data_IF_391080787365
#
_entry.id   IF_391080787365
#
_cell.length_a   1.000
_cell.length_b   1.000
_cell.length_c   1.000
_cell.angle_alpha   90.00
_cell.angle_beta   90.00
_cell.angle_gamma   90.00
#
_symmetry.space_group_name_H-M   'P 1'
#
loop_
_entity.id
_entity.type
_entity.pdbx_description
1 polymer ?
#
# COMPACT_ATOMS: atom_id res chain seq x y z
N UNK A 1 1.43 15.89 14.63
CA UNK A 1 1.73 14.17 14.03
C UNK A 1 1.64 14.21 13.03
N UNK A 2 1.64 15.01 11.49
CA UNK A 2 1.12 14.66 10.69
C UNK A 2 2.11 14.09 9.50
N UNK A 3 3.10 13.00 9.87
CA UNK A 3 4.13 12.79 9.79
C UNK A 3 4.27 10.87 9.12
N UNK A 4 3.18 10.30 9.88
CA UNK A 4 3.86 8.62 10.07
C UNK A 4 2.47 8.22 10.33
N UNK A 5 1.07 8.84 10.58
CA UNK A 5 -0.27 7.84 10.89
C UNK A 5 -0.77 7.32 9.52
N UNK A 6 -0.27 8.10 8.26
CA UNK A 6 -0.94 7.64 6.89
C UNK A 6 -1.18 5.88 6.36
N UNK A 7 0.33 5.14 6.57
CA UNK A 7 -0.08 4.10 6.69
C UNK A 7 -1.12 3.29 7.29
N UNK A 8 -0.85 3.45 8.99
CA UNK A 8 -1.84 2.85 9.72
C UNK A 8 -3.34 3.12 9.39
N UNK A 9 -3.52 4.60 9.27
CA UNK A 9 -4.94 4.67 9.20
C UNK A 9 -5.16 3.98 7.66
N UNK A 10 -4.69 4.05 7.02
CA UNK A 10 -4.74 3.03 5.58
C UNK A 10 -5.37 1.78 5.79
N UNK A 11 -4.55 0.76 6.52
CA UNK A 11 -5.32 -0.26 7.06
C UNK A 11 -6.14 -0.17 8.03
N UNK A 12 -6.41 0.43 8.99
CA UNK A 12 -7.13 0.93 9.87
C UNK A 12 -8.07 0.85 8.92
N UNK A 13 -8.80 1.55 8.34
CA UNK A 13 -9.60 1.55 7.29
C UNK A 13 -10.34 0.47 6.53
N UNK A 14 -9.26 -0.24 6.34
CA UNK A 14 -9.90 -2.01 5.94
C UNK A 14 -10.43 -2.82 7.03
N UNK A 15 -9.44 -2.56 8.28
CA UNK A 15 -10.35 -3.18 9.15
C UNK A 15 -11.91 -3.21 9.64
N UNK A 16 -12.23 -1.60 9.68
CA UNK A 16 -12.83 -1.14 9.56
C UNK A 16 -14.26 -1.55 8.27
N UNK A 17 -13.67 -1.56 7.26
CA UNK A 17 -14.31 -1.84 6.15
C UNK A 17 -14.88 -3.09 6.18
N UNK A 18 -14.18 -4.27 6.94
CA UNK A 18 -14.46 -6.03 7.11
C UNK A 18 -15.26 -6.04 8.33
N UNK A 19 -15.12 -5.29 9.23
CA UNK A 19 -16.27 -5.14 10.23
C UNK A 19 -17.41 -4.46 10.14
N UNK A 20 -17.70 -4.02 9.47
CA UNK A 20 -19.26 -3.41 9.05
C UNK A 20 -19.56 -4.29 7.84
N UNK A 21 -19.67 -4.87 6.79
CA UNK A 21 -19.64 -5.70 6.16
C UNK A 21 -19.96 -4.78 4.61
N UNK A 22 -18.69 -3.79 4.92
CA UNK A 22 -18.73 -3.23 3.51
C UNK A 22 -18.09 -3.84 2.50
N UNK A 23 -18.13 -5.41 2.10
CA UNK A 23 -17.35 -5.96 1.52
C UNK A 23 -17.67 -6.96 0.77
N UNK A 24 -17.52 -7.33 -0.38
CA UNK A 24 -18.26 -8.43 -1.06
C UNK A 24 -17.80 -9.69 -0.84
N UNK A 25 -18.50 -10.51 -0.60
CA UNK A 25 -18.40 -12.44 -0.12
C UNK A 25 -17.40 -12.92 -1.09
N UNK A 26 -16.17 -12.82 -0.29
CA UNK A 26 -15.22 -13.33 -1.02
C UNK A 26 -14.18 -14.44 -0.05
N UNK A 27 -13.83 -15.39 -0.93
CA UNK A 27 -13.03 -16.35 0.26
C UNK A 27 -11.97 -15.84 0.74
N UNK A 28 -11.15 -15.10 0.15
CA UNK A 28 -10.17 -14.16 0.04
C UNK A 28 -9.74 -12.99 -0.39
N UNK A 29 -8.95 -11.77 -0.11
CA UNK A 29 -8.60 -10.68 -0.28
C UNK A 29 -7.13 -10.54 -0.61
N UNK A 30 -7.32 -9.23 -1.55
CA UNK A 30 -5.55 -9.88 -1.95
C UNK A 30 -5.11 -7.95 -1.65
N UNK A 31 -4.16 -7.37 -0.51
CA UNK A 31 -3.99 -6.19 -0.67
C UNK A 31 -2.69 -5.87 -1.41
N UNK A 32 -2.44 -4.50 -2.54
CA UNK A 32 -1.32 -5.17 -3.03
C UNK A 32 -0.36 -3.78 -2.65
N UNK A 33 1.03 -3.38 -2.17
CA UNK A 33 1.92 -2.89 -2.43
C UNK A 33 2.98 -3.26 -3.46
N UNK A 34 3.46 -2.01 -3.77
CA UNK A 34 4.37 -1.66 -4.64
C UNK A 34 5.59 -0.51 -3.89
N UNK A 35 6.02 0.44 -4.35
CA UNK A 35 7.07 1.17 -3.70
C UNK A 35 7.17 1.83 -2.29
N UNK A 36 5.77 1.47 -1.68
CA UNK A 36 5.20 1.76 -0.24
C UNK A 36 5.69 0.47 0.88
N UNK A 37 6.11 -0.90 0.14
CA UNK A 37 6.41 -1.72 0.64
C UNK A 37 7.27 -1.59 2.20
N UNK A 38 7.98 -0.57 2.13
CA UNK A 38 8.68 -0.44 3.84
C UNK A 38 7.85 -0.10 4.41
N UNK A 39 6.78 0.94 4.47
CA UNK A 39 5.85 1.23 5.06
C UNK A 39 4.93 0.59 6.04
N UNK A 40 4.81 -0.61 5.44
CA UNK A 40 3.79 -1.61 5.86
C UNK A 40 4.20 -2.21 6.89
N UNK A 41 2.71 -1.98 8.76
CA UNK A 41 3.84 -2.40 9.72
C UNK A 41 4.12 -3.50 9.73
N UNK A 42 2.99 -4.36 9.73
CA UNK A 42 3.00 -5.91 9.82
C UNK A 42 1.77 -6.75 9.18
N UNK A 43 1.38 -7.81 9.40
CA UNK A 43 0.49 -8.99 8.57
C UNK A 43 -0.39 -8.64 10.16
N UNK A 44 -0.62 -8.67 11.12
CA UNK A 44 -1.12 -7.90 12.26
C UNK A 44 -2.29 -7.01 12.23
N UNK A 45 -1.65 -6.06 11.02
CA UNK A 45 -2.65 -5.09 11.05
C UNK A 45 -3.81 -5.41 9.68
N UNK A 46 -3.20 -7.08 9.12
CA UNK A 46 -4.55 -7.27 7.99
C UNK A 46 -6.33 -7.17 8.88
N UNK A 47 -7.09 -7.26 8.73
CA UNK A 47 -8.12 -7.28 9.62
C UNK A 47 -8.30 -8.93 9.81
N UNK A 48 -8.55 -10.52 8.72
CA UNK A 48 -8.61 -11.42 9.30
C UNK A 48 -7.30 -12.00 8.58
N UNK A 49 -7.54 -13.77 8.51
CA UNK A 49 -7.13 -14.66 7.87
C UNK A 49 -7.89 -14.88 6.25
N UNK A 50 -8.43 -14.16 5.89
CA UNK A 50 -9.00 -13.90 4.18
C UNK A 50 -7.71 -12.83 3.70
N UNK A 51 -7.29 -12.04 4.49
CA UNK A 51 -6.33 -10.89 3.69
C UNK A 51 -5.00 -11.52 3.73
N UNK A 52 -4.68 -11.45 2.41
CA UNK A 52 -3.12 -11.67 1.61
C UNK A 52 -2.82 -10.41 1.25
N UNK A 53 -1.46 -10.13 2.20
CA UNK A 53 -0.56 -8.99 1.45
C UNK A 53 0.35 -9.56 0.01
N UNK A 54 0.13 -8.89 -0.78
CA UNK A 54 0.91 -9.21 -2.41
C UNK A 54 2.14 -7.90 -2.63
N UNK A 55 3.10 -8.28 -2.93
CA UNK A 55 3.72 -7.34 -3.29
C UNK A 55 3.56 -7.09 -4.99
N UNK A 56 3.75 -5.58 -5.38
CA UNK A 56 4.12 -5.60 -6.74
C UNK A 56 5.40 -5.13 -7.40
N UNK A 57 5.80 -5.04 -8.85
CA UNK A 57 7.20 -4.80 -9.27
C UNK A 57 7.01 -3.49 -8.54
N UNK A 58 7.93 -2.99 -8.61
CA UNK A 58 8.31 -1.15 -8.18
C UNK A 58 9.87 -0.76 -9.05
N UNK A 59 10.16 0.64 -8.68
CA UNK A 59 11.47 0.40 -9.08
C UNK A 59 12.96 -0.04 -8.24
N UNK A 60 12.79 -0.42 -7.08
CA UNK A 60 13.06 -1.17 -5.94
C UNK A 60 13.64 -2.45 -6.99
N UNK A 61 15.07 -2.95 -6.34
CA UNK A 61 15.39 -3.84 -7.39
C UNK A 61 16.35 -4.98 -6.24
N UNK A 62 15.89 -4.84 -4.91
CA UNK A 62 16.34 -5.51 -3.34
C UNK A 62 15.36 -6.80 -3.00
N UNK A 63 15.97 -7.25 -2.42
CA UNK A 63 15.06 -8.32 -1.60
C UNK A 63 14.13 -7.49 -1.28
N UNK A 64 13.17 -8.37 -1.30
CA UNK A 64 11.42 -8.47 -0.48
C UNK A 64 11.51 -9.66 0.48
N UNK A 65 10.79 -8.67 1.54
CA UNK A 65 10.59 -9.87 2.65
C UNK A 65 9.97 -10.70 1.91
N UNK A 66 9.65 -12.36 2.56
CA UNK A 66 8.64 -13.22 2.37
C UNK A 66 8.08 -13.52 3.43
N UNK A 67 6.72 -14.12 3.33
CA UNK A 67 5.68 -14.44 3.87
C UNK A 67 6.07 -15.49 5.22
N UNK A 68 5.66 -15.23 6.20
CA UNK A 68 6.26 -16.49 6.89
C UNK A 68 5.65 -17.84 7.17
N UNK A 69 5.80 -18.91 7.21
CA UNK A 69 5.01 -20.45 6.63
C UNK A 69 3.67 -20.14 8.03
N UNK A 70 2.90 -20.58 7.55
CA UNK A 70 1.55 -21.52 8.48
C UNK A 70 2.00 -21.98 9.84
N UNK A 71 3.17 -23.10 9.42
CA UNK A 71 3.23 -24.52 9.81
C UNK A 71 4.72 -24.26 11.13
N UNK A 72 5.29 -23.12 10.63
CA UNK A 72 6.19 -23.32 11.73
C UNK A 72 6.75 -21.78 12.38
N UNK A 73 6.57 -20.53 11.85
CA UNK A 73 6.19 -18.82 12.40
C UNK A 73 7.77 -18.59 11.87
N UNK A 74 8.44 -18.23 12.20
CA UNK A 74 10.24 -17.48 12.45
C UNK A 74 10.99 -18.74 12.43
N UNK A 75 10.59 -20.05 12.57
CA UNK A 75 11.97 -21.19 13.02
C UNK A 75 12.03 -21.49 11.10
N UNK A 76 11.74 -21.57 10.60
CA UNK A 76 11.72 -21.56 9.11
C UNK A 76 12.55 -20.94 8.62
N UNK A 77 14.02 -20.54 7.59
CA UNK A 77 14.38 -19.70 6.77
C UNK A 77 14.08 -20.02 5.23
N UNK A 78 13.00 -18.62 5.19
CA UNK A 78 12.92 -18.91 3.54
C UNK A 78 13.55 -19.12 2.80
N UNK A 79 12.82 -19.79 1.92
CA UNK A 79 13.79 -20.42 0.61
C UNK A 79 13.77 -18.87 -0.33
N UNK A 80 14.35 -18.64 -1.10
CA UNK A 80 15.15 -17.44 -1.87
C UNK A 80 15.31 -16.50 -1.22
N UNK A 81 15.95 -16.12 -0.49
CA UNK A 81 16.74 -15.55 0.27
C UNK A 81 18.15 -15.17 -0.43
N UNK A 82 18.89 -14.22 -0.48
CA UNK A 82 20.10 -13.72 -0.65
C UNK A 82 21.17 -12.77 0.30
N UNK A 83 22.05 -13.56 0.36
CA UNK A 83 23.09 -11.99 1.29
C UNK A 83 23.45 -10.99 0.23
N UNK A 84 23.38 -10.86 -0.80
CA UNK A 84 23.37 -9.71 -1.57
C UNK A 84 22.58 -9.15 -1.41
N UNK A 85 21.53 -9.07 -1.04
CA UNK A 85 20.31 -8.14 -1.02
C UNK A 85 19.64 -7.81 -2.53
N UNK A 86 20.18 -8.33 -3.28
CA UNK A 86 19.55 -8.83 -4.75
C UNK A 86 18.04 -9.13 -4.96
N UNK A 87 17.42 -9.30 -6.21
CA UNK A 87 16.15 -8.70 -6.42
C UNK A 87 16.00 -10.02 -6.64
N UNK A 88 14.64 -10.58 -6.30
CA UNK A 88 14.24 -12.20 -5.96
C UNK A 88 12.60 -11.89 -7.15
N UNK A 89 12.69 -11.84 -7.93
CA UNK A 89 11.19 -11.73 -8.76
C UNK A 89 10.04 -12.42 -8.71
N UNK A 90 10.20 -13.65 -8.25
CA UNK A 90 9.32 -14.35 -7.73
C UNK A 90 8.23 -13.93 -6.60
N UNK A 91 8.86 -13.17 -5.82
CA UNK A 91 8.21 -11.94 -4.61
C UNK A 91 6.64 -11.39 -5.30
N UNK A 92 6.93 -11.01 -6.80
CA UNK A 92 5.99 -10.28 -7.13
C UNK A 92 5.00 -10.93 -7.78
N UNK A 93 3.33 -10.41 -7.26
CA UNK A 93 2.20 -10.97 -7.64
C UNK A 93 1.83 -10.07 -8.81
N UNK A 94 0.76 -10.16 -9.50
CA UNK A 94 0.07 -9.49 -11.28
C UNK A 94 -0.82 -8.41 -10.14
N UNK A 95 -0.76 -7.41 -10.93
CA UNK A 95 -1.65 -5.89 -10.45
C UNK A 95 -3.39 -6.17 -10.94
N UNK A 96 -3.33 -7.43 -11.78
CA UNK A 96 -4.65 -7.48 -11.68
C UNK A 96 -5.41 -8.49 -10.80
N UNK A 97 -4.33 -9.61 -9.91
CA UNK A 97 -5.02 -9.89 -8.95
C UNK A 97 -5.31 -9.50 -7.70
N UNK A 98 -5.05 -8.19 -7.83
CA UNK A 98 -5.20 -7.44 -6.32
C UNK A 98 -6.87 -6.98 -5.87
N UNK A 99 -7.54 -7.08 -5.33
CA UNK A 99 -8.54 -6.58 -4.62
C UNK A 99 -8.30 -4.50 -4.06
N UNK A 100 -7.15 -4.93 -2.95
CA UNK A 100 -7.26 -3.41 -2.90
C UNK A 100 -5.54 -2.90 -3.06
N UNK A 101 -5.32 -1.68 -3.41
CA UNK A 101 -3.42 -1.48 -3.49
C UNK A 101 -3.87 -0.06 -2.51
N UNK A 102 -2.64 -0.40 -2.18
CA UNK A 102 -1.75 0.95 -1.22
C UNK A 102 -0.72 1.16 -1.80
N UNK A 103 -0.92 3.14 -2.36
CA UNK A 103 -0.59 3.78 -3.20
C UNK A 103 0.03 4.90 -2.97
N UNK A 104 1.20 5.77 -3.27
CA UNK A 104 1.82 6.80 -2.68
C UNK A 104 1.99 7.49 -3.79
N UNK A 105 1.01 8.40 -4.19
CA UNK A 105 0.83 9.62 -5.10
C UNK A 105 1.95 10.54 -4.90
N UNK A 106 2.96 10.91 -5.43
CA UNK A 106 3.90 12.33 -5.36
C UNK A 106 3.43 13.09 -6.86
N UNK A 107 2.33 12.66 -8.04
CA UNK A 107 2.53 13.70 -8.99
C UNK A 107 3.88 12.83 -10.37
N UNK A 108 4.19 11.62 -9.65
CA UNK A 108 5.01 11.32 -10.30
C UNK A 108 5.12 9.69 -10.80
N UNK A 109 5.51 9.31 -12.13
CA UNK A 109 5.16 7.91 -12.54
C UNK A 109 6.29 7.04 -13.34
N UNK A 110 6.46 5.95 -13.29
CA UNK A 110 7.47 4.94 -14.20
C UNK A 110 6.64 4.06 -14.47
N UNK A 111 7.61 3.15 -15.29
CA UNK A 111 6.93 2.14 -15.71
C UNK A 111 6.33 0.88 -14.97
N UNK A 112 6.86 0.56 -13.95
CA UNK A 112 6.71 -0.08 -12.49
C UNK A 112 6.36 0.34 -11.23
N UNK A 113 5.92 1.97 -11.47
CA UNK A 113 5.04 2.61 -10.38
C UNK A 113 4.62 3.68 -11.55
N UNK A 114 2.92 2.71 -11.88
CA UNK A 114 2.36 4.26 -12.46
C UNK A 114 1.42 4.45 -11.13
N UNK A 115 0.90 5.88 -11.84
CA UNK A 115 -0.06 6.42 -10.58
C UNK A 115 -1.30 5.39 -10.84
N UNK A 116 -1.83 4.91 -9.60
CA UNK A 116 -2.76 3.63 -9.45
C UNK A 116 -4.49 4.79 -9.15
N UNK A 117 -3.76 5.47 -8.64
CA UNK A 117 -5.17 6.74 -8.29
C UNK A 117 -5.97 7.18 -9.37
N UNK A 118 -5.00 7.99 -10.58
CA UNK A 118 -5.34 8.25 -11.70
C UNK A 118 -5.73 6.94 -12.73
N UNK A 119 -6.01 6.27 -12.59
CA UNK A 119 -6.36 4.60 -13.22
C UNK A 119 -7.93 4.64 -13.31
N UNK A 120 -8.31 5.77 -12.99
CA UNK A 120 -9.99 5.98 -12.69
C UNK A 120 -10.77 4.46 -12.93
N UNK A 121 -10.57 4.28 -14.20
CA UNK A 121 -11.46 2.89 -14.68
C UNK A 121 -10.89 1.77 -14.18
N UNK A 122 -10.01 1.68 -13.49
CA UNK A 122 -9.58 0.15 -13.01
C UNK A 122 -9.48 -0.15 -11.92
N UNK A 123 -9.34 1.84 -11.12
CA UNK A 123 -9.51 1.53 -9.36
C UNK A 123 -10.74 2.71 -9.19
N UNK A 124 -11.14 2.26 -7.62
CA UNK A 124 -11.92 3.70 -6.96
C UNK A 124 -10.81 4.10 -5.81
N UNK A 125 -10.89 5.13 -5.54
CA UNK A 125 -10.37 5.75 -4.49
C UNK A 125 -11.16 5.37 -2.84
N UNK A 126 -10.76 5.01 -2.21
CA UNK A 126 -11.56 4.44 -0.97
C UNK A 126 -11.43 5.23 0.03
N UNK A 127 -9.59 5.59 0.27
CA UNK A 127 -9.40 6.66 1.11
C UNK A 127 -8.16 7.49 0.89
N UNK A 128 -7.90 8.77 1.02
CA UNK A 128 -6.74 9.80 0.82
C UNK A 128 -6.20 10.29 1.97
N UNK A 129 -4.62 10.34 2.11
CA UNK A 129 -4.50 10.78 3.40
C UNK A 129 -3.24 11.76 2.91
N UNK A 130 -3.45 12.87 3.30
CA UNK A 130 -2.04 13.75 3.12
C UNK A 130 -1.08 12.98 3.93
N UNK A 131 0.37 13.27 2.52
CA UNK A 131 1.28 12.56 2.75
C UNK A 131 2.88 13.36 2.63
N UNK A 132 3.51 14.00 3.01
CA UNK A 132 4.66 14.76 2.70
C UNK A 132 5.40 14.06 1.69
N UNK A 133 5.41 15.17 0.48
CA UNK A 133 6.41 14.88 -0.44
C UNK A 133 7.78 15.24 0.04
N UNK A 134 8.51 14.28 0.16
CA UNK A 134 9.74 14.11 1.21
C UNK A 134 10.98 15.14 0.36
N UNK A 135 11.08 14.39 -1.58
CA UNK A 135 11.61 14.43 -2.26
C UNK A 135 11.47 16.67 -2.81
N UNK A 136 10.00 16.70 -2.77
CA UNK A 136 9.99 18.09 -3.03
C UNK A 136 10.20 19.29 -2.28
N UNK A 137 9.72 18.57 -0.82
CA UNK A 137 9.50 19.44 0.22
C UNK A 137 11.48 19.16 1.12
N UNK A 138 11.69 21.11 1.18
CA UNK A 138 13.48 21.51 1.07
C UNK A 138 13.80 20.96 2.60
N UNK A 139 14.65 20.58 2.76
CA UNK A 139 15.64 19.45 4.08
C UNK A 139 15.28 20.49 5.23
N UNK A 140 15.42 21.89 5.57
CA UNK A 140 14.66 22.41 6.47
C UNK A 140 13.45 22.54 7.11
N UNK A 141 12.47 22.65 5.88
CA UNK A 141 11.02 22.26 6.30
C UNK A 141 10.90 21.26 6.94
N UNK A 142 11.42 20.29 6.43
CA UNK A 142 11.39 19.26 7.13
C UNK A 142 11.98 18.98 8.54
N UNK A 143 13.00 19.39 8.53
CA UNK A 143 13.60 19.48 9.67
C UNK A 143 12.88 20.47 11.22
N UNK A 144 12.41 21.14 10.72
CA UNK A 144 11.72 22.25 11.71
C UNK A 144 10.38 22.98 11.43
N UNK A 145 9.56 22.76 12.57
CA UNK A 145 8.08 23.23 12.36
C UNK A 145 8.16 24.48 12.92
N UNK A 146 7.65 25.69 12.07
CA UNK A 146 8.11 27.69 12.15
C UNK A 146 6.44 27.79 11.47
N UNK A 147 5.51 28.25 12.38
CA UNK A 147 4.04 28.45 11.75
C UNK A 147 3.86 29.41 10.73
N UNK A 148 3.05 29.16 10.13
CA UNK A 148 2.67 29.97 8.68
C UNK A 148 4.18 29.78 7.50
N UNK A 149 5.09 29.55 8.49
CA UNK A 149 6.49 29.56 7.20
C UNK A 149 6.49 28.16 6.14
N UNK A 150 5.93 27.21 7.35
CA UNK A 150 6.21 25.64 7.60
C UNK A 150 4.94 25.20 6.56
N UNK A 151 3.54 25.73 6.73
CA UNK A 151 2.60 25.52 5.81
C UNK A 151 2.50 26.09 4.36
N UNK A 152 3.40 27.40 3.95
CA UNK A 152 3.22 27.82 2.77
C UNK A 152 4.68 26.92 2.14
N UNK A 153 5.48 26.19 2.84
CA UNK A 153 6.69 25.36 2.06
C UNK A 153 6.70 24.38 1.77
N UNK A 154 5.49 23.31 2.40
CA UNK A 154 5.42 22.06 2.48
C UNK A 154 4.70 21.82 1.24
N UNK A 155 5.37 20.77 0.78
CA UNK A 155 4.46 19.73 -0.56
C UNK A 155 3.95 18.41 -0.05
N UNK A 156 2.87 18.12 -0.36
CA UNK A 156 2.36 17.32 -0.36
C UNK A 156 1.58 16.21 -1.77
N UNK A 157 2.03 14.90 -1.08
CA UNK A 157 1.60 13.89 -1.90
C UNK A 157 0.21 13.29 -1.10
N UNK A 158 -0.39 12.31 -1.73
CA UNK A 158 -1.74 11.39 -0.81
C UNK A 158 -1.18 9.67 -1.13
N UNK A 159 -1.41 9.78 0.20
CA UNK A 159 -1.54 8.16 0.49
C UNK A 159 -2.71 7.53 0.63
N UNK A 160 -3.13 6.37 -0.78
CA UNK A 160 -4.41 6.47 -1.09
C UNK A 160 -4.62 4.52 -0.79
N UNK A 161 -5.84 4.35 -0.18
CA UNK A 161 -6.33 3.50 -0.22
C UNK A 161 -6.93 3.28 -1.99
N UNK A 162 -6.76 2.28 -2.72
CA UNK A 162 -7.62 1.85 -3.82
C UNK A 162 -8.26 0.59 -3.60
N UNK A 163 -9.92 0.67 -4.08
CA UNK A 163 -10.08 -0.99 -4.42
C UNK A 163 -10.57 -0.98 -5.93
N UNK A 164 -10.26 -2.18 -6.37
CA UNK A 164 -10.49 -2.32 -7.57
C UNK A 164 -11.66 -2.75 -8.05
N UNK A 165 -12.40 -2.10 -8.90
CA UNK A 165 -13.62 -1.91 -9.92
C UNK A 165 -14.36 -3.05 -9.89
N UNK A 166 -13.38 -4.30 -10.25
CA UNK A 166 -13.87 -5.53 -10.82
C UNK A 166 -15.11 -5.95 -9.13
N UNK A 167 -14.57 -5.31 -8.65
CA UNK A 167 -15.24 -5.86 -7.12
C UNK A 167 -16.27 -4.88 -6.72
N UNK A 168 -16.74 -4.31 -7.17
CA UNK A 168 -18.35 -3.46 -7.10
C UNK A 168 -19.04 -4.76 -7.81
N UNK A 169 -20.13 -5.09 -6.81
CA UNK A 169 -21.02 -5.63 -7.02
C UNK A 169 -21.88 -4.81 -7.73
N UNK A 170 -22.43 -5.21 -8.96
CA UNK A 170 -23.41 -4.60 -10.27
C UNK A 170 -24.58 -4.67 -9.20
N UNK A 171 -25.32 -3.40 -9.33
CA UNK A 171 -27.04 -3.81 -8.87
C UNK A 171 -27.47 -5.05 -9.44
N UNK A 172 -28.46 -5.80 -9.36
CA UNK A 172 -29.28 -6.49 -9.49
C UNK A 172 -29.88 -6.24 -10.82
N UNK A 173 -29.75 -6.07 -11.63
CA UNK A 173 -30.84 -5.85 -12.82
C UNK A 173 -31.79 -6.41 -12.30
N UNK A 174 -33.31 -6.01 -11.84
CA UNK A 174 -34.07 -6.88 -11.56
C UNK A 174 -34.89 -7.08 -13.06
#
# INVERSE_FOLDING_TARGET
>A
SYRYHAPMDTYMELSKMTAEGNLPTLNHFNICVGKEWYRFPSSFFLPDDRWNLMFLKSEFRGQLPKYYAEESGTSIIPDYMNDANKEEPTRYGNVTSCHFLVDLDLSTSSEFEPNYSQQIEKWVLVKSIPFLDNYRTRKWVRAFYIPYIWEKNVVWGSYNLLQARKMRVQPSKY
#
